data_IF_081298851742
#
_entry.id   IF_081298851742
#
_cell.length_a   1.000
_cell.length_b   1.000
_cell.length_c   1.000
_cell.angle_alpha   90.00
_cell.angle_beta   90.00
_cell.angle_gamma   90.00
#
_symmetry.space_group_name_H-M   'P 1'
#
loop_
_entity.id
_entity.type
_entity.pdbx_description
1 polymer ?
#
# COMPACT_ATOMS: atom_id res chain seq x y z
N UNK A 1 1.13 -72.02 -35.05
CA UNK A 1 0.60 -71.35 -33.80
C UNK A 1 1.93 -71.20 -32.67
N UNK A 2 2.80 -70.19 -32.83
CA UNK A 2 2.67 -69.23 -32.59
C UNK A 2 3.62 -68.56 -33.12
N UNK A 3 3.88 -67.50 -34.05
CA UNK A 3 5.15 -66.21 -34.37
C UNK A 3 4.89 -65.42 -32.97
N UNK A 4 6.36 -65.25 -32.11
CA UNK A 4 6.19 -64.52 -31.78
C UNK A 4 7.21 -63.35 -32.00
N UNK A 5 6.20 -62.46 -32.69
CA UNK A 5 6.73 -60.71 -32.94
C UNK A 5 7.85 -60.31 -32.04
N UNK A 6 9.28 -60.16 -32.21
CA UNK A 6 9.81 -59.25 -31.39
C UNK A 6 9.90 -58.02 -31.55
N UNK A 7 8.98 -56.92 -31.30
CA UNK A 7 8.73 -55.87 -30.65
C UNK A 7 9.67 -55.00 -30.83
N UNK A 8 10.72 -54.36 -31.22
CA UNK A 8 11.71 -53.42 -31.48
C UNK A 8 11.13 -51.59 -30.43
N UNK A 9 11.57 -51.90 -29.03
CA UNK A 9 11.31 -50.72 -28.23
C UNK A 9 11.87 -49.25 -29.15
N UNK A 10 11.25 -48.54 -29.54
CA UNK A 10 12.29 -47.78 -29.59
C UNK A 10 12.07 -46.45 -28.68
N UNK A 11 13.71 -45.26 -28.81
CA UNK A 11 13.98 -44.51 -27.84
C UNK A 11 12.80 -43.60 -27.43
N UNK A 12 12.59 -43.10 -26.23
CA UNK A 12 11.97 -42.18 -25.79
C UNK A 12 12.18 -41.07 -26.33
N UNK A 13 10.74 -40.12 -27.13
CA UNK A 13 10.99 -39.01 -28.09
C UNK A 13 10.71 -37.97 -26.09
N UNK A 14 12.45 -36.87 -26.47
CA UNK A 14 12.35 -35.82 -25.83
C UNK A 14 11.04 -35.39 -25.05
N UNK A 15 10.74 -34.51 -24.30
CA UNK A 15 9.64 -33.83 -23.46
C UNK A 15 8.53 -32.65 -24.46
N UNK A 16 7.71 -33.08 -24.80
CA UNK A 16 6.89 -32.30 -25.22
C UNK A 16 6.85 -30.84 -24.21
N UNK A 17 7.18 -30.06 -24.62
CA UNK A 17 7.13 -29.04 -23.27
C UNK A 17 5.89 -28.30 -23.90
N UNK A 18 5.11 -28.63 -22.39
CA UNK A 18 3.51 -28.36 -22.80
C UNK A 18 3.40 -26.65 -22.97
N UNK A 19 2.05 -26.62 -24.10
CA UNK A 19 1.80 -25.28 -23.74
C UNK A 19 1.66 -24.30 -22.86
N UNK A 20 1.72 -23.37 -23.05
CA UNK A 20 2.20 -22.94 -21.93
C UNK A 20 0.45 -22.36 -21.32
N UNK A 21 -0.03 -22.45 -20.35
CA UNK A 21 -1.40 -22.33 -19.98
C UNK A 21 -1.89 -20.75 -20.15
N UNK A 22 -3.18 -20.65 -20.62
CA UNK A 22 -3.67 -19.51 -21.39
C UNK A 22 -4.03 -18.72 -19.80
N UNK A 23 -3.94 -17.45 -19.62
CA UNK A 23 -4.35 -16.66 -18.16
C UNK A 23 -5.69 -16.92 -18.84
N UNK A 24 -6.37 -16.59 -17.40
CA UNK A 24 -7.92 -16.30 -17.13
C UNK A 24 -8.33 -15.12 -18.17
N UNK A 25 -9.20 -14.76 -18.51
CA UNK A 25 -9.85 -13.70 -18.60
C UNK A 25 -10.06 -12.98 -17.70
N UNK A 26 -10.41 -13.03 -16.91
CA UNK A 26 -10.45 -12.23 -15.48
C UNK A 26 -9.19 -11.56 -14.88
N UNK A 27 -7.98 -12.49 -14.57
CA UNK A 27 -6.60 -12.12 -14.44
C UNK A 27 -6.30 -10.56 -15.39
N UNK A 28 -6.50 -10.75 -17.00
CA UNK A 28 -6.54 -10.11 -17.81
C UNK A 28 -7.03 -8.92 -17.57
N UNK A 29 -8.80 -8.98 -17.00
CA UNK A 29 -9.29 -7.90 -16.70
C UNK A 29 -8.83 -6.83 -15.22
N UNK A 30 -8.52 -7.63 -14.78
CA UNK A 30 -7.98 -6.80 -13.23
C UNK A 30 -6.44 -6.40 -13.94
N UNK A 31 -5.90 -7.14 -14.40
CA UNK A 31 -4.49 -6.43 -14.93
C UNK A 31 -5.31 -4.89 -15.50
N UNK A 32 -5.96 -5.00 -16.62
CA UNK A 32 -6.04 -4.05 -17.41
C UNK A 32 -6.67 -2.73 -16.28
N UNK A 33 -7.81 -2.78 -15.60
CA UNK A 33 -7.99 -2.47 -15.11
C UNK A 33 -7.09 -1.23 -14.00
N UNK A 34 -6.64 -2.38 -13.46
CA UNK A 34 -5.39 -1.43 -12.64
C UNK A 34 -4.66 -0.77 -13.57
N UNK A 35 -4.18 -0.76 -14.45
CA UNK A 35 -3.27 -0.34 -15.34
C UNK A 35 -4.06 0.91 -15.98
N UNK A 36 -5.60 1.30 -16.26
CA UNK A 36 -5.99 2.00 -16.50
C UNK A 36 -6.55 2.88 -15.89
N UNK A 37 -6.54 2.62 -14.02
CA UNK A 37 -6.61 3.10 -12.94
C UNK A 37 -5.40 3.96 -12.36
N UNK A 38 -4.10 3.74 -12.89
CA UNK A 38 -2.97 4.38 -12.73
C UNK A 38 -3.36 5.60 -13.70
N UNK A 39 -3.75 6.20 -14.51
CA UNK A 39 -4.16 7.28 -15.32
C UNK A 39 -5.00 8.09 -14.44
N UNK A 40 -5.26 7.53 -13.40
CA UNK A 40 -6.32 9.13 -12.46
C UNK A 40 -5.29 9.63 -11.46
N UNK A 41 -5.57 10.97 -11.80
CA UNK A 41 -4.51 12.12 -10.82
C UNK A 41 -3.05 12.01 -11.80
N UNK A 42 -2.88 11.20 -12.88
CA UNK A 42 -1.13 11.25 -13.15
C UNK A 42 -1.28 12.56 -14.16
N UNK A 43 -1.98 12.94 -14.73
CA UNK A 43 -2.02 14.23 -15.37
C UNK A 43 -1.72 15.45 -14.41
N UNK A 44 -2.19 15.49 -13.33
CA UNK A 44 -2.38 16.50 -12.10
C UNK A 44 -0.79 16.63 -12.03
N UNK A 45 -0.18 15.50 -11.42
CA UNK A 45 0.64 15.66 -10.73
C UNK A 45 2.10 15.71 -12.22
N UNK A 46 2.05 15.33 -13.39
CA UNK A 46 2.43 15.56 -14.39
C UNK A 46 2.48 17.20 -14.77
N UNK A 47 1.41 17.63 -15.14
CA UNK A 47 1.36 19.33 -14.82
C UNK A 47 2.69 20.19 -14.13
N UNK A 48 1.67 19.74 -13.11
CA UNK A 48 2.99 20.59 -11.86
C UNK A 48 4.46 19.72 -11.65
N UNK A 49 4.81 18.94 -12.05
CA UNK A 49 6.26 18.32 -12.44
C UNK A 49 6.71 18.82 -13.19
N UNK A 50 6.32 19.28 -14.78
CA UNK A 50 6.88 20.09 -16.01
C UNK A 50 7.16 21.15 -15.55
N UNK A 51 6.76 22.05 -14.86
CA UNK A 51 6.62 23.74 -14.09
C UNK A 51 7.65 23.69 -13.00
N UNK A 52 7.72 22.89 -12.18
CA UNK A 52 8.63 22.79 -11.20
C UNK A 52 9.73 22.08 -11.01
N UNK A 53 9.87 20.87 -11.77
CA UNK A 53 10.67 19.98 -11.59
C UNK A 53 11.02 18.51 -12.98
N UNK A 54 11.57 19.48 -13.90
CA UNK A 54 11.68 18.51 -15.16
C UNK A 54 11.80 17.34 -15.56
N UNK A 55 13.20 16.96 -14.11
CA UNK A 55 13.41 15.21 -14.22
C UNK A 55 12.57 14.71 -13.62
N UNK A 56 11.56 14.95 -12.96
CA UNK A 56 10.52 14.28 -12.04
C UNK A 56 9.13 14.33 -13.26
N UNK A 57 9.15 15.75 -14.18
CA UNK A 57 7.90 15.21 -15.27
C UNK A 57 8.63 13.84 -15.93
N UNK A 58 9.97 14.21 -16.98
CA UNK A 58 10.14 13.11 -17.40
C UNK A 58 10.24 11.45 -16.44
N UNK A 59 10.63 11.30 -15.56
CA UNK A 59 10.25 9.79 -15.04
C UNK A 59 8.50 9.77 -15.06
N UNK A 60 7.73 10.44 -14.87
CA UNK A 60 5.99 10.66 -15.46
C UNK A 60 5.93 10.38 -16.59
N UNK A 61 6.55 11.00 -17.18
CA UNK A 61 6.25 10.38 -18.74
C UNK A 61 6.30 8.94 -19.22
N UNK A 62 7.91 8.47 -18.56
CA UNK A 62 8.32 7.58 -18.69
C UNK A 62 7.27 6.14 -18.74
N UNK A 63 6.58 6.83 -16.78
CA UNK A 63 5.65 5.62 -16.43
C UNK A 63 4.14 5.68 -17.46
N UNK A 64 4.17 6.93 -18.09
CA UNK A 64 3.03 7.13 -19.19
C UNK A 64 2.76 6.21 -19.89
N UNK A 65 4.34 5.94 -20.73
CA UNK A 65 4.60 5.10 -22.14
C UNK A 65 4.61 3.57 -21.40
N UNK A 66 5.01 3.16 -20.12
CA UNK A 66 4.99 1.72 -19.39
C UNK A 66 3.27 1.96 -19.29
N UNK A 67 2.24 2.41 -18.80
CA UNK A 67 0.75 2.02 -18.88
C UNK A 67 0.54 1.84 -19.73
N UNK A 68 0.56 2.34 -21.28
CA UNK A 68 0.34 2.05 -22.60
C UNK A 68 0.54 0.91 -22.94
N UNK A 69 2.19 0.64 -22.80
CA UNK A 69 2.72 -0.32 -22.91
C UNK A 69 2.40 -1.71 -22.19
N UNK A 70 2.10 -1.84 -21.00
CA UNK A 70 1.64 -2.36 -20.05
C UNK A 70 -0.06 -3.02 -20.70
N UNK A 71 -0.91 -1.96 -20.74
CA UNK A 71 -2.43 -2.10 -21.13
C UNK A 71 -2.35 -3.03 -22.47
N UNK A 72 -1.16 -2.76 -23.51
CA UNK A 72 -1.55 -3.67 -24.79
C UNK A 72 -0.85 -4.89 -24.65
N UNK A 73 -0.09 -5.09 -23.23
CA UNK A 73 0.56 -6.58 -23.14
C UNK A 73 -0.50 -7.18 -22.60
N UNK A 74 -1.34 -7.00 -21.48
CA UNK A 74 -2.27 -7.22 -20.62
C UNK A 74 -3.45 -7.88 -21.50
N UNK A 75 -3.74 -7.81 -23.03
CA UNK A 75 -4.58 -8.06 -23.95
C UNK A 75 -3.84 -9.41 -24.71
N UNK A 76 -2.58 -8.76 -25.51
CA UNK A 76 -1.93 -9.47 -26.32
C UNK A 76 -1.28 -11.01 -25.45
N UNK A 77 -0.69 -11.08 -24.78
CA UNK A 77 0.18 -12.11 -24.26
C UNK A 77 -0.49 -13.16 -24.29
N UNK A 78 -0.01 -14.16 -24.15
CA UNK A 78 -0.82 -15.71 -24.55
C UNK A 78 -0.23 -16.51 -23.04
N UNK A 79 0.45 -16.34 -22.41
CA UNK A 79 1.42 -17.08 -21.25
C UNK A 79 0.79 -16.32 -19.78
N UNK A 80 0.35 -17.04 -19.30
CA UNK A 80 -0.09 -17.02 -17.49
C UNK A 80 1.47 -16.03 -17.01
N UNK A 81 2.37 -16.79 -16.74
CA UNK A 81 3.90 -15.91 -15.86
C UNK A 81 3.96 -14.90 -16.57
N UNK A 82 4.06 -14.58 -18.53
CA UNK A 82 3.96 -13.51 -18.88
C UNK A 82 2.84 -12.44 -18.62
N UNK A 83 1.78 -12.47 -18.61
CA UNK A 83 0.63 -11.72 -17.65
C UNK A 83 1.25 -11.17 -16.25
N UNK A 84 1.72 -11.89 -15.63
CA UNK A 84 2.37 -12.05 -14.45
C UNK A 84 3.23 -11.48 -13.97
N UNK A 85 3.98 -11.16 -14.97
CA UNK A 85 5.35 -10.23 -15.60
C UNK A 85 4.98 -8.62 -15.70
N UNK A 86 3.32 -8.38 -16.32
CA UNK A 86 2.52 -7.70 -17.03
C UNK A 86 2.61 -6.83 -15.65
N UNK A 87 1.59 -7.80 -14.62
CA UNK A 87 1.02 -7.46 -13.10
C UNK A 87 2.48 -6.78 -12.31
N UNK A 88 3.72 -7.02 -12.73
CA UNK A 88 4.72 -6.57 -11.54
C UNK A 88 5.04 -5.34 -12.55
N UNK A 89 5.11 -4.61 -13.63
CA UNK A 89 5.81 -3.88 -14.41
C UNK A 89 4.43 -2.77 -13.42
N UNK A 90 3.22 -3.09 -13.64
CA UNK A 90 2.20 -2.39 -13.53
C UNK A 90 2.16 -1.73 -12.16
N UNK A 91 2.68 -2.78 -10.89
CA UNK A 91 3.32 -2.23 -9.40
C UNK A 91 4.15 -1.24 -9.34
N UNK A 92 5.35 -1.76 -10.46
CA UNK A 92 6.46 -0.88 -10.02
C UNK A 92 6.10 0.90 -10.58
N UNK A 93 5.36 0.66 -11.85
CA UNK A 93 4.51 1.92 -12.39
C UNK A 93 3.88 2.73 -11.58
N UNK A 94 3.06 1.99 -10.73
CA UNK A 94 2.59 2.42 -9.49
C UNK A 94 2.75 3.40 -8.43
N UNK A 95 4.01 2.47 -7.88
CA UNK A 95 4.91 2.89 -6.90
C UNK A 95 5.71 3.57 -7.24
N UNK A 96 6.50 4.20 -8.28
CA UNK A 96 6.90 4.94 -8.92
C UNK A 96 6.04 6.50 -9.10
N UNK A 97 4.87 6.43 -9.66
CA UNK A 97 4.14 7.15 -9.47
C UNK A 97 3.91 8.07 -8.29
N UNK A 98 3.54 7.17 -7.29
CA UNK A 98 3.27 7.67 -6.00
C UNK A 98 4.48 8.50 -4.92
N UNK A 99 5.23 7.80 -5.31
CA UNK A 99 7.11 8.41 -4.86
C UNK A 99 7.37 10.02 -5.66
N UNK A 100 6.87 9.84 -7.20
CA UNK A 100 6.71 11.06 -8.20
C UNK A 100 5.72 12.23 -7.45
N UNK A 101 4.85 11.63 -7.18
CA UNK A 101 3.44 12.54 -6.03
C UNK A 101 4.01 13.00 -5.01
N UNK A 102 4.77 12.28 -4.38
CA UNK A 102 5.21 12.73 -2.75
C UNK A 102 6.17 14.10 -2.94
N UNK A 103 6.91 13.44 -4.17
CA UNK A 103 8.49 14.60 -3.55
C UNK A 103 7.50 15.63 -4.46
N UNK A 104 6.26 16.07 -5.59
CA UNK A 104 6.23 17.43 -6.13
C UNK A 104 4.87 18.03 -5.07
N UNK A 105 4.32 16.95 -4.31
CA UNK A 105 2.97 17.67 -3.56
C UNK A 105 2.98 16.92 -2.07
N UNK A 106 3.79 17.79 -1.19
CA UNK A 106 4.16 17.27 -0.09
C UNK A 106 3.72 18.19 1.17
N UNK A 107 2.38 18.99 0.40
CA UNK A 107 1.83 19.75 1.64
C UNK A 107 0.88 18.71 2.36
N UNK A 108 1.53 18.57 3.68
CA UNK A 108 0.97 17.76 4.69
C UNK A 108 -0.28 18.53 5.22
N UNK A 109 -1.10 17.43 5.74
CA UNK A 109 -2.38 18.36 6.24
C UNK A 109 -1.96 18.84 8.08
N UNK A 110 -3.20 19.36 8.93
CA UNK A 110 -2.65 19.08 10.17
C UNK A 110 -2.70 18.38 10.72
N UNK A 111 -3.38 17.61 10.56
CA UNK A 111 -2.28 15.65 10.72
C UNK A 111 -0.94 15.48 11.01
N UNK A 112 -0.29 15.20 9.82
CA UNK A 112 1.15 14.95 9.78
C UNK A 112 1.83 16.40 10.77
N UNK A 113 1.07 17.33 10.35
CA UNK A 113 1.91 18.31 11.52
C UNK A 113 1.84 18.21 12.77
N UNK A 114 0.86 17.71 13.32
CA UNK A 114 0.36 17.49 14.75
C UNK A 114 1.12 15.83 14.97
N UNK A 115 1.30 14.88 14.72
CA UNK A 115 2.33 13.74 14.14
C UNK A 115 3.49 14.24 14.18
N UNK A 116 4.00 15.34 13.48
CA UNK A 116 5.43 15.40 13.63
C UNK A 116 5.62 16.12 14.66
N UNK A 117 4.70 16.96 15.30
CA UNK A 117 4.95 17.51 16.93
C UNK A 117 5.16 16.89 17.76
N UNK A 118 3.92 15.35 18.17
CA UNK A 118 3.88 14.89 18.79
C UNK A 118 5.63 13.76 18.61
N UNK A 119 5.96 13.64 17.67
CA UNK A 119 7.58 12.83 17.34
C UNK A 119 8.46 13.26 18.41
N UNK A 120 8.58 15.51 17.74
CA UNK A 120 9.49 16.28 18.23
C UNK A 120 9.41 16.12 20.37
N UNK A 121 8.38 15.80 20.79
CA UNK A 121 7.95 16.02 21.92
C UNK A 121 8.60 14.86 22.66
N UNK A 122 8.06 13.76 22.16
CA UNK A 122 8.83 12.44 22.66
C UNK A 122 10.12 12.06 22.45
N UNK A 123 10.95 12.91 21.38
CA UNK A 123 12.35 13.07 21.09
C UNK A 123 12.98 13.72 22.49
N UNK A 124 12.26 14.78 22.55
CA UNK A 124 12.79 15.81 23.89
C UNK A 124 12.27 15.21 25.19
N UNK A 125 11.73 14.50 25.32
CA UNK A 125 11.63 13.60 26.47
C UNK A 125 10.26 14.10 27.19
N UNK A 126 9.05 14.96 26.24
CA UNK A 126 7.83 15.46 26.84
C UNK A 126 6.47 14.57 26.79
N UNK A 127 5.56 14.57 27.74
CA UNK A 127 4.59 13.37 27.36
C UNK A 127 3.68 14.54 25.79
N UNK A 128 3.18 13.74 25.25
CA UNK A 128 1.96 14.06 23.58
C UNK A 128 0.54 14.26 24.21
N UNK A 129 -0.22 13.69 25.48
CA UNK A 129 -1.59 13.53 25.32
C UNK A 129 -1.69 14.34 27.02
N UNK A 130 -2.71 14.93 26.32
CA UNK A 130 -2.95 16.08 27.10
C UNK A 130 -2.87 17.34 26.74
N UNK A 131 -1.53 17.33 26.21
CA UNK A 131 -1.15 18.81 25.65
C UNK A 131 -1.58 19.77 24.24
N UNK A 132 -1.93 20.85 24.76
CA UNK A 132 -2.41 21.11 23.65
C UNK A 132 -0.81 22.18 22.73
N UNK A 133 -1.06 22.34 22.03
CA UNK A 133 -0.05 23.06 20.83
C UNK A 133 -0.63 24.17 19.67
N UNK A 134 -1.20 25.00 20.00
CA UNK A 134 -1.97 26.35 19.85
C UNK A 134 -1.76 26.66 18.52
N UNK A 135 -0.35 27.31 18.56
CA UNK A 135 0.90 27.88 17.78
C UNK A 135 0.87 27.08 16.73
N UNK A 136 0.39 25.78 16.27
CA UNK A 136 0.47 24.92 14.86
C UNK A 136 -0.84 26.26 14.47
N UNK A 137 -1.50 25.74 14.69
CA UNK A 137 -2.83 26.56 13.96
C UNK A 137 -2.69 27.89 13.63
N UNK A 138 -1.69 28.41 13.98
CA UNK A 138 -1.92 29.78 13.87
C UNK A 138 -1.65 30.29 12.09
N UNK A 139 -1.14 29.20 11.40
CA UNK A 139 -0.48 29.61 10.01
C UNK A 139 -1.79 29.01 9.12
N UNK A 140 -1.72 29.85 7.76
CA UNK A 140 -2.44 29.18 6.75
C UNK A 140 -2.61 27.86 6.12
N UNK A 141 -3.73 27.22 6.48
CA UNK A 141 -3.51 25.84 6.15
C UNK A 141 -3.65 24.47 6.56
N UNK A 142 -3.81 24.74 8.24
CA UNK A 142 -3.95 23.95 8.96
C UNK A 142 -5.29 23.95 9.38
N UNK A 143 -6.15 23.12 9.29
CA UNK A 143 -7.74 22.77 9.79
C UNK A 143 -7.69 22.78 11.09
N UNK A 144 -8.89 23.22 12.03
CA UNK A 144 -9.06 23.28 13.06
C UNK A 144 -10.30 22.40 13.54
N UNK A 145 -10.22 21.44 14.53
CA UNK A 145 -11.60 20.23 14.45
C UNK A 145 -12.08 21.30 16.00
N UNK A 146 -13.54 21.74 15.30
CA UNK A 146 -14.37 22.09 16.63
C UNK A 146 -15.15 21.28 17.42
N UNK A 147 -14.98 21.26 18.93
CA UNK A 147 -15.62 20.40 19.65
C UNK A 147 -16.85 20.72 19.82
N UNK A 148 -17.49 19.43 20.76
CA UNK A 148 -19.15 19.99 20.54
C UNK A 148 -19.53 20.82 22.03
N UNK A 149 -18.19 21.05 22.49
CA UNK A 149 -18.32 22.64 23.74
C UNK A 149 -18.45 24.05 22.84
N UNK A 150 -18.08 23.67 21.72
CA UNK A 150 -18.05 25.49 21.14
C UNK A 150 -16.07 25.99 21.05
N UNK A 151 -15.37 24.63 21.47
CA UNK A 151 -14.11 24.82 21.31
C UNK A 151 -13.59 24.40 20.66
N UNK A 152 -11.77 23.92 20.17
CA UNK A 152 -11.18 23.31 19.02
C UNK A 152 -10.23 22.55 19.88
N UNK A 153 -10.27 21.55 18.80
CA UNK A 153 -8.92 20.47 19.50
C UNK A 153 -7.64 21.08 18.83
N UNK A 154 -6.97 20.84 20.19
CA UNK A 154 -5.49 21.44 19.79
C UNK A 154 -4.17 20.41 20.55
N UNK A 155 -5.09 19.44 20.57
CA UNK A 155 -4.18 18.18 20.87
C UNK A 155 -3.66 16.98 19.81
N UNK A 156 -2.77 15.94 20.42
CA UNK A 156 -2.56 14.53 19.76
C UNK A 156 -4.19 13.60 20.19
N UNK A 157 -5.26 13.24 19.53
CA UNK A 157 -5.83 12.18 19.82
C UNK A 157 -5.53 10.82 19.52
N UNK A 158 -4.47 10.37 18.39
CA UNK A 158 -4.01 9.17 18.21
C UNK A 158 -3.00 8.29 18.93
N UNK A 159 -3.39 6.68 18.99
CA UNK A 159 -2.39 5.67 19.38
C UNK A 159 -0.41 6.43 19.26
N UNK A 160 -0.46 5.86 20.39
CA UNK A 160 1.26 6.67 19.13
C UNK A 160 2.49 6.01 18.80
N UNK A 161 2.13 4.98 18.26
CA UNK A 161 2.69 4.16 16.95
C UNK A 161 3.23 5.33 15.79
N UNK A 162 2.25 5.92 15.68
CA UNK A 162 2.40 6.71 14.33
C UNK A 162 3.92 7.90 14.67
N UNK A 163 4.08 8.78 15.70
CA UNK A 163 4.90 9.56 15.87
C UNK A 163 6.14 8.55 16.82
N UNK A 164 5.94 7.85 17.18
CA UNK A 164 7.03 6.84 17.69
C UNK A 164 8.03 6.46 16.22
N UNK A 165 7.17 5.93 15.39
CA UNK A 165 7.76 5.76 14.04
C UNK A 165 8.22 7.18 13.20
N UNK A 166 7.64 8.15 13.36
CA UNK A 166 8.02 9.53 12.81
C UNK A 166 9.46 10.17 13.53
N UNK A 167 9.64 9.09 14.73
CA UNK A 167 10.98 10.14 15.57
C UNK A 167 12.28 10.06 14.78
N UNK A 168 12.05 8.98 14.22
CA UNK A 168 13.52 8.43 13.57
C UNK A 168 14.08 9.57 11.93
N UNK A 169 12.32 9.49 12.04
CA UNK A 169 12.12 10.46 10.54
C UNK A 169 12.23 11.70 10.57
N UNK A 170 12.89 12.35 11.81
CA UNK A 170 12.41 13.90 12.12
C UNK A 170 13.64 14.34 11.20
N UNK A 171 14.40 13.73 10.79
CA UNK A 171 15.79 14.17 9.83
C UNK A 171 15.72 14.74 8.10
N UNK A 172 14.21 14.19 7.77
CA UNK A 172 13.55 14.45 6.58
C UNK A 172 13.14 15.87 6.17
N UNK A 173 12.74 16.62 6.93
CA UNK A 173 12.21 18.09 6.50
C UNK A 173 11.77 18.68 8.06
N UNK A 174 11.04 19.55 7.25
CA UNK A 174 10.56 20.53 8.45
C UNK A 174 8.84 20.17 8.19
N UNK A 175 8.05 20.63 9.24
CA UNK A 175 6.43 20.80 9.41
C UNK A 175 5.79 19.42 9.19
N UNK A 176 5.03 18.66 8.94
CA UNK A 176 4.83 17.70 8.82
C UNK A 176 5.39 16.13 7.88
N UNK A 177 6.41 16.91 7.08
CA UNK A 177 7.34 15.76 6.40
C UNK A 177 7.56 14.39 6.73
N UNK A 178 8.13 14.50 8.14
CA UNK A 178 8.40 13.36 8.32
C UNK A 178 6.93 12.30 8.88
N UNK A 179 5.95 12.83 9.23
CA UNK A 179 4.89 11.64 9.14
C UNK A 179 4.15 11.30 8.21
N UNK A 180 4.28 12.37 7.08
CA UNK A 180 3.95 12.01 5.74
C UNK A 180 5.17 10.82 4.65
N UNK A 181 6.17 11.11 5.62
CA UNK A 181 6.96 9.18 4.98
C UNK A 181 6.64 8.62 5.67
N UNK A 182 6.36 8.70 6.90
CA UNK A 182 5.59 7.27 7.69
C UNK A 182 4.62 7.07 6.93
N UNK A 183 3.53 7.17 6.83
CA UNK A 183 2.41 7.11 6.17
C UNK A 183 2.29 6.48 4.53
N UNK A 184 2.76 7.29 3.87
CA UNK A 184 3.77 6.75 2.38
C UNK A 184 4.05 5.73 2.43
N UNK A 185 5.31 5.42 3.04
CA UNK A 185 6.09 4.39 2.87
C UNK A 185 5.08 3.00 3.88
N UNK A 186 4.43 3.20 4.57
CA UNK A 186 3.84 2.26 5.42
C UNK A 186 2.58 1.93 3.82
N UNK A 187 2.41 2.57 3.38
CA UNK A 187 0.91 2.27 1.98
C UNK A 187 1.92 1.63 0.74
N UNK A 188 3.46 2.12 0.64
CA UNK A 188 3.76 1.38 -0.50
C UNK A 188 4.55 -0.10 -0.02
N UNK A 189 5.21 -0.22 1.09
CA UNK A 189 5.66 -1.37 1.54
C UNK A 189 3.91 -2.34 1.78
N UNK A 190 2.76 -1.57 2.28
CA UNK A 190 1.73 -2.30 2.45
C UNK A 190 0.92 -2.65 1.04
N UNK A 191 1.48 -2.09 -0.10
CA UNK A 191 0.81 -2.81 -1.25
C UNK A 191 1.60 -3.64 -2.10
N UNK A 192 2.80 -3.39 -1.42
CA UNK A 192 4.15 -5.00 -2.03
C UNK A 192 3.52 -5.95 -1.35
N UNK A 193 3.31 -5.84 0.18
CA UNK A 193 2.71 -6.89 1.41
C UNK A 193 1.49 -7.77 0.48
N UNK A 194 0.32 -6.85 0.56
CA UNK A 194 -0.83 -7.17 -0.24
C UNK A 194 -0.65 -7.95 -1.46
N UNK A 195 0.08 -7.37 -2.22
CA UNK A 195 0.52 -7.05 -3.92
C UNK A 195 0.93 -9.19 -3.78
N UNK A 196 2.34 -9.71 -2.63
CA UNK A 196 2.56 -10.75 -2.43
C UNK A 196 2.15 -12.04 -2.09
N UNK A 197 1.02 -11.60 -1.34
CA UNK A 197 -0.11 -12.60 -0.26
C UNK A 197 -0.81 -13.10 -1.02
N UNK A 198 -1.48 -11.80 -2.05
CA UNK A 198 -2.94 -12.31 -2.97
C UNK A 198 -2.29 -13.25 -4.19
N UNK A 199 -3.23 -14.69 -4.29
CA UNK A 199 -2.92 -15.43 -5.53
C UNK A 199 -2.13 -14.60 -6.89
N UNK A 200 -1.31 -15.37 -7.58
CA UNK A 200 -1.11 -14.60 -8.74
C UNK A 200 -2.02 -13.37 -9.67
N UNK A 201 -3.29 -14.44 -10.06
CA UNK A 201 -4.30 -13.37 -11.16
C UNK A 201 -4.92 -12.31 -9.98
N UNK A 202 -5.02 -12.53 -8.67
CA UNK A 202 -5.72 -11.56 -8.27
C UNK A 202 -4.15 -10.08 -7.77
N UNK A 203 -3.40 -10.43 -8.33
CA UNK A 203 -1.96 -9.40 -7.32
C UNK A 203 -2.62 -8.02 -8.00
N UNK A 204 -2.78 -7.71 -9.22
CA UNK A 204 -3.21 -6.51 -9.61
C UNK A 204 -3.63 -5.82 -8.78
N UNK A 205 -5.01 -6.09 -8.61
CA UNK A 205 -6.47 -5.95 -7.07
C UNK A 205 -5.82 -5.14 -6.05
N UNK A 206 -4.69 -5.49 -6.15
CA UNK A 206 -3.87 -4.70 -4.72
C UNK A 206 -2.60 -3.37 -5.05
N UNK A 207 -2.33 -3.84 -6.93
CA UNK A 207 -2.23 -2.08 -6.85
C UNK A 207 -3.35 -1.29 -7.68
N UNK A 208 -4.20 -1.79 -8.09
CA UNK A 208 -5.17 -1.06 -8.69
C UNK A 208 -5.97 -0.41 -7.28
N UNK A 209 -6.30 -1.53 -6.38
CA UNK A 209 -7.17 -0.46 -4.88
C UNK A 209 -6.12 0.13 -4.00
N UNK A 210 -4.70 -0.06 -4.04
CA UNK A 210 -3.74 1.10 -3.30
C UNK A 210 -3.20 1.98 -4.20
N UNK A 211 -2.99 2.14 -5.33
CA UNK A 211 -2.18 2.82 -5.90
C UNK A 211 -2.77 3.55 -7.14
N UNK A 212 -3.64 2.80 -7.76
CA UNK A 212 -4.27 3.12 -9.14
C UNK A 212 -5.42 4.16 -8.68
N UNK A 213 -6.38 3.70 -7.59
CA UNK A 213 -7.57 4.86 -7.24
C UNK A 213 -6.61 6.28 -6.18
N UNK A 214 -7.04 7.17 -6.68
CA UNK A 214 -5.89 8.83 -6.36
C UNK A 214 -6.03 8.69 -4.73
N UNK A 215 -7.48 7.77 -4.12
CA UNK A 215 -8.02 8.59 -2.80
C UNK A 215 -6.80 7.26 -1.94
N UNK A 216 -6.65 6.61 -1.89
CA UNK A 216 -5.65 6.06 -1.32
C UNK A 216 -4.35 6.65 -0.89
N UNK A 217 -3.13 6.95 -2.45
CA UNK A 217 -2.19 7.43 -1.98
C UNK A 217 -2.34 9.75 -1.78
N UNK A 218 -3.56 9.66 -2.01
CA UNK A 218 -3.57 11.03 -1.59
C UNK A 218 -3.47 11.29 0.34
N UNK A 219 -4.64 10.07 0.97
CA UNK A 219 -4.10 10.08 2.06
C UNK A 219 -3.02 9.79 3.11
N UNK A 220 -1.87 8.59 2.45
CA UNK A 220 -0.71 8.65 2.15
C UNK A 220 0.12 9.80 2.51
N UNK A 221 -0.06 10.50 1.50
CA UNK A 221 0.94 11.79 1.39
C UNK A 221 0.47 12.91 1.96
N UNK A 222 -0.82 12.99 2.94
CA UNK A 222 -1.29 13.87 3.68
C UNK A 222 -0.45 13.57 5.35
N UNK A 223 -0.29 12.32 5.14
CA UNK A 223 0.53 11.82 6.61
C UNK A 223 -0.80 11.26 7.70
N UNK A 224 -1.81 10.82 7.06
CA UNK A 224 -2.48 10.31 7.90
C UNK A 224 -2.23 9.42 8.55
N UNK A 225 -2.39 8.54 9.76
CA UNK A 225 -2.40 7.74 10.72
C UNK A 225 -2.62 6.32 10.38
N UNK A 226 -3.71 6.38 10.00
CA UNK A 226 -5.16 5.37 9.34
C UNK A 226 -4.63 4.68 8.30
N UNK A 227 -3.39 5.10 7.43
CA UNK A 227 -2.57 4.20 6.43
C UNK A 227 -2.08 3.90 6.80
N UNK A 228 -0.99 4.15 7.91
CA UNK A 228 -0.36 3.16 8.42
C UNK A 228 -1.19 2.15 8.77
N UNK A 229 -2.11 2.11 9.78
CA UNK A 229 -2.62 1.17 10.30
C UNK A 229 -3.71 0.07 9.10
N UNK A 230 -4.17 0.83 8.55
CA UNK A 230 -4.35 0.22 7.02
C UNK A 230 -3.29 -1.09 6.77
N UNK A 231 -2.04 -0.38 6.10
CA UNK A 231 -0.76 -1.23 6.01
C UNK A 231 -0.38 -2.83 7.13
N UNK A 232 -1.08 -2.43 8.29
CA UNK A 232 -0.50 -3.22 9.34
C UNK A 232 -1.79 -4.11 8.92
N UNK A 233 -3.04 -3.97 9.15
CA UNK A 233 -3.81 -4.73 8.88
C UNK A 233 -3.82 -5.72 7.55
N UNK A 234 -3.23 -5.24 6.61
CA UNK A 234 -3.18 -6.08 5.19
C UNK A 234 -2.96 -7.91 6.21
N UNK A 235 -1.75 -8.12 6.14
CA UNK A 235 -1.36 -9.55 6.90
C UNK A 235 -2.42 -10.16 7.64
N UNK A 236 -3.20 -8.97 8.55
CA UNK A 236 -4.19 -9.79 9.61
C UNK A 236 -5.47 -10.31 8.49
N UNK A 237 -6.09 -9.35 8.17
CA UNK A 237 -7.49 -9.75 6.68
C UNK A 237 -6.99 -11.14 6.07
N UNK A 238 -5.77 -10.66 5.12
CA UNK A 238 -5.74 -12.17 3.64
C UNK A 238 -5.63 -13.28 4.46
N UNK A 239 -5.07 -13.47 5.76
CA UNK A 239 -4.02 -14.69 6.15
C UNK A 239 -5.83 -15.20 7.20
N UNK A 240 -6.49 -14.41 7.92
CA UNK A 240 -7.38 -13.94 8.87
C UNK A 240 -8.01 -15.59 8.85
N UNK A 241 -8.54 -16.46 8.16
CA UNK A 241 -9.36 -17.85 8.37
C UNK A 241 -8.18 -18.75 8.82
N UNK A 242 -6.86 -18.48 8.34
CA UNK A 242 -5.82 -19.21 9.41
C UNK A 242 -5.55 -19.33 10.68
N UNK A 243 -5.78 -17.92 11.14
CA UNK A 243 -5.30 -17.61 12.24
C UNK A 243 -5.37 -18.79 13.38
N UNK A 244 -4.72 -19.23 14.37
CA UNK A 244 -5.54 -20.32 15.29
C UNK A 244 -5.52 -21.83 14.78
N UNK A 245 -5.72 -21.83 13.99
CA UNK A 245 -6.34 -23.16 12.86
C UNK A 245 -5.65 -24.42 13.63
N UNK A 246 -6.07 -25.31 14.15
CA UNK A 246 -5.68 -26.32 14.68
C UNK A 246 -5.34 -26.02 16.89
N UNK A 247 -5.62 -25.26 17.08
CA UNK A 247 -5.82 -24.71 18.31
C UNK A 247 -4.36 -24.66 18.61
N UNK A 248 -3.00 -23.76 18.07
CA UNK A 248 -2.00 -23.60 17.64
C UNK A 248 -1.92 -22.30 16.91
N UNK A 249 -1.27 -21.13 18.16
CA UNK A 249 -0.57 -19.78 17.01
C UNK A 249 0.88 -20.42 16.53
N UNK A 250 0.77 -20.92 15.44
CA UNK A 250 2.51 -20.63 14.57
C UNK A 250 2.71 -19.27 14.28
N UNK A 251 4.00 -19.48 14.33
CA UNK A 251 4.72 -18.03 13.85
C UNK A 251 3.84 -16.77 12.83
N UNK A 252 3.56 -17.93 11.78
CA UNK A 252 2.96 -16.83 11.11
C UNK A 252 1.26 -15.89 11.70
N UNK A 253 1.09 -16.45 12.74
CA UNK A 253 -0.17 -16.13 13.78
C UNK A 253 0.59 -15.13 14.78
N UNK A 254 1.48 -15.57 15.10
CA UNK A 254 2.21 -14.15 16.18
C UNK A 254 2.76 -13.19 15.60
N UNK A 255 2.67 -12.79 14.26
CA UNK A 255 3.17 -11.70 13.19
C UNK A 255 1.53 -11.24 12.85
N UNK A 256 0.90 -12.00 12.79
CA UNK A 256 -0.45 -11.15 12.56
C UNK A 256 -1.33 -10.87 13.93
N UNK A 257 -0.97 -11.23 14.79
CA UNK A 257 -1.18 -10.61 16.81
C UNK A 257 -0.55 -9.62 16.29
N UNK A 258 0.80 -9.61 16.44
CA UNK A 258 1.26 -8.25 16.32
C UNK A 258 1.01 -7.13 15.54
N UNK A 259 0.83 -7.37 14.72
CA UNK A 259 0.20 -6.61 13.12
C UNK A 259 -0.71 -6.24 13.28
N UNK A 260 -1.77 -6.73 13.82
CA UNK A 260 -3.16 -6.32 14.30
C UNK A 260 -2.72 -5.51 15.87
N UNK A 261 -1.80 -5.45 16.44
CA UNK A 261 -1.72 -4.64 18.20
C UNK A 261 -1.01 -3.30 17.36
N UNK A 262 0.07 -3.34 16.23
CA UNK A 262 0.91 -2.53 15.91
C UNK A 262 -0.44 -1.56 14.68
N UNK A 263 -1.47 -2.10 14.60
CA UNK A 263 -2.32 -0.98 13.85
C UNK A 263 -3.44 -0.60 15.14
N UNK A 264 -4.23 -1.41 15.84
CA UNK A 264 -4.53 -0.84 17.11
C UNK A 264 -3.64 0.31 17.79
N UNK A 265 -2.42 0.57 17.59
CA UNK A 265 -1.33 1.48 18.51
C UNK A 265 -1.24 2.81 17.18
N UNK A 266 -1.43 2.56 15.88
CA UNK A 266 -1.20 3.51 14.93
C UNK A 266 -2.70 4.50 14.74
N UNK A 267 -3.71 3.39 15.21
CA UNK A 267 -5.06 4.63 14.39
C UNK A 267 -6.34 3.65 15.48
N UNK A 268 -7.46 4.53 15.50
CA UNK A 268 -8.22 3.90 16.48
C UNK A 268 -9.57 3.08 15.90
N UNK A 269 -9.77 3.10 14.34
CA UNK A 269 -10.48 2.80 13.68
C UNK A 269 -10.36 1.08 13.74
N UNK A 270 -9.47 0.23 13.41
CA UNK A 270 -8.62 -0.90 14.19
C UNK A 270 -9.87 -1.63 15.41
N UNK A 271 -9.69 -0.46 16.16
CA UNK A 271 -10.26 -0.73 17.28
C UNK A 271 -12.35 -1.20 17.62
N UNK A 272 -12.67 -0.75 16.34
CA UNK A 272 -13.85 -1.02 15.84
C UNK A 272 -14.09 -2.57 15.23
N UNK A 273 -12.49 -2.80 14.07
CA UNK A 273 -12.96 -4.04 13.19
C UNK A 273 -12.42 -4.84 14.35
N UNK A 274 -11.80 -5.38 15.11
CA UNK A 274 -11.17 -6.06 16.16
C UNK A 274 -11.49 -6.79 16.84
N UNK A 275 -13.04 -6.44 17.34
CA UNK A 275 -13.89 -7.27 17.82
C UNK A 275 -14.73 -8.58 16.60
N UNK A 276 -14.80 -7.96 15.33
CA UNK A 276 -15.55 -8.69 14.19
C UNK A 276 -14.50 -9.98 13.77
N UNK A 277 -13.29 -8.90 13.74
CA UNK A 277 -12.21 -10.42 13.31
C UNK A 277 -11.92 -11.27 14.23
N UNK A 278 -12.44 -11.17 15.77
CA UNK A 278 -12.08 -12.22 17.20
C UNK A 278 -12.90 -12.73 17.17
N UNK A 279 -14.05 -12.08 16.79
CA UNK A 279 -15.79 -12.99 16.81
C UNK A 279 -15.77 -14.18 15.67
N UNK A 280 -15.22 -13.91 14.49
CA UNK A 280 -14.55 -14.49 13.05
C UNK A 280 -13.39 -15.73 13.39
N UNK A 281 -12.79 -15.67 14.72
CA UNK A 281 -12.08 -16.96 15.16
C UNK A 281 -12.47 -18.00 15.52
N UNK A 282 -13.85 -17.72 16.30
CA UNK A 282 -14.92 -18.44 17.06
C UNK A 282 -15.86 -19.33 16.13
N UNK A 283 -16.16 -18.47 15.03
CA UNK A 283 -17.25 -19.29 14.57
C UNK A 283 -16.78 -20.05 13.26
#
# INVERSE_FOLDING_TARGET
MLLTDTRLSAPGRPGVSAAPEAPAQWHRALTLLADISLFIGTREVWTEAAVRRPAVAAVISVCYASILVCGVLALVVRGRRSLARVDLCVLVTGLTLALCAFVLIHRGTDESVLTAQAARDLVAGHGIYGRPWPWLFGGRGIALTPTVTGGYDYTYGYPPLAPLLTAPLLWLGHGGVPAMAVSTGALLVGTVVLWWLLPTPWRSAATMACLGFSMIPMYGRLGYPAILALALLVPVVVRWPRIGRGGRLGYAGVVQAACLGAACAAQQLPWFLTPFLLAGIYA
#
